data_IF_197733540854
#
_entry.id   IF_197733540854
#
_cell.length_a   1.000
_cell.length_b   1.000
_cell.length_c   1.000
_cell.angle_alpha   90.00
_cell.angle_beta   90.00
_cell.angle_gamma   90.00
#
_symmetry.space_group_name_H-M   'P 1'
#
loop_
_entity.id
_entity.type
_entity.pdbx_description
1 polymer ?
#
# COMPACT_ATOMS: atom_id res chain seq x y z
N UNK A 1 2.03 -23.38 19.74
CA UNK A 1 2.70 -21.68 19.78
C UNK A 1 1.05 -21.26 20.32
N UNK A 2 1.45 -19.88 21.15
CA UNK A 2 0.73 -18.97 22.04
C UNK A 2 0.41 -17.85 20.98
N UNK A 3 -0.42 -17.19 21.04
CA UNK A 3 -0.60 -15.98 19.63
C UNK A 3 0.03 -15.08 20.51
N UNK A 4 0.85 -13.94 19.94
CA UNK A 4 1.35 -12.73 20.53
C UNK A 4 -0.15 -11.70 20.01
N UNK A 5 -0.25 -11.03 21.30
CA UNK A 5 -0.94 -9.43 21.03
C UNK A 5 0.08 -8.99 20.81
N UNK A 6 -0.14 -7.86 19.27
CA UNK A 6 1.02 -6.73 18.94
C UNK A 6 -0.20 -5.46 19.10
N UNK A 7 0.11 -4.81 19.87
CA UNK A 7 -0.11 -3.47 20.79
C UNK A 7 0.36 -2.64 20.68
N UNK A 8 -0.16 -1.05 19.63
CA UNK A 8 1.03 -0.17 19.38
C UNK A 8 0.25 0.85 20.98
N UNK A 9 1.25 1.78 20.76
CA UNK A 9 1.60 3.06 21.85
C UNK A 9 0.51 4.01 21.12
N UNK A 10 -0.59 4.65 21.81
CA UNK A 10 -1.56 5.28 21.49
C UNK A 10 -1.39 7.09 22.06
N UNK A 11 -0.01 7.31 22.81
CA UNK A 11 0.02 8.29 23.36
C UNK A 11 -0.23 9.12 21.46
N UNK A 12 -1.24 10.15 22.38
CA UNK A 12 -1.34 11.46 20.62
C UNK A 12 -2.26 11.29 20.13
N UNK A 13 -2.60 9.95 20.10
CA UNK A 13 -3.70 9.62 18.76
C UNK A 13 -5.06 9.74 18.75
N UNK A 14 -4.90 10.50 17.81
CA UNK A 14 -6.10 11.94 17.47
C UNK A 14 -7.57 10.97 16.97
N UNK A 15 -7.21 9.69 16.42
CA UNK A 15 -8.97 9.05 15.59
C UNK A 15 -9.67 8.79 17.17
N UNK A 16 -10.77 8.91 16.88
CA UNK A 16 -11.99 8.34 17.96
C UNK A 16 -12.68 7.00 17.30
N UNK A 17 -13.33 6.58 18.45
CA UNK A 17 -13.92 5.58 17.87
C UNK A 17 -15.47 5.40 17.18
N UNK A 18 -15.68 6.96 17.25
CA UNK A 18 -16.90 7.99 16.24
C UNK A 18 -16.24 8.52 15.87
N UNK A 19 -17.38 9.07 15.15
CA UNK A 19 -16.89 10.24 13.60
C UNK A 19 -18.41 11.27 14.33
N UNK A 20 -17.95 12.31 13.84
CA UNK A 20 -19.16 12.98 13.58
C UNK A 20 -19.93 13.35 12.56
N UNK A 21 -21.45 13.02 12.94
CA UNK A 21 -22.62 13.63 11.71
C UNK A 21 -22.41 15.20 10.86
N UNK A 22 -21.34 15.96 11.72
CA UNK A 22 -21.12 16.97 10.57
C UNK A 22 -20.09 16.35 9.22
N UNK A 23 -19.46 15.49 9.36
CA UNK A 23 -18.79 14.88 8.24
C UNK A 23 -19.56 14.46 6.77
N UNK A 24 -19.00 15.15 5.94
CA UNK A 24 -19.89 15.15 4.42
C UNK A 24 -19.99 13.69 4.20
N UNK A 25 -21.35 13.30 3.26
CA UNK A 25 -21.50 12.48 3.31
C UNK A 25 -20.14 11.77 1.98
N UNK A 26 -19.62 10.71 2.00
CA UNK A 26 -18.52 9.97 0.99
C UNK A 26 -19.00 8.51 0.28
N UNK A 27 -19.04 8.59 -0.93
CA UNK A 27 -19.62 7.52 -1.78
C UNK A 27 -17.92 6.74 -2.08
N UNK A 28 -17.55 5.62 -1.21
CA UNK A 28 -16.17 4.51 -1.26
C UNK A 28 -16.42 3.41 -2.01
N UNK A 29 -15.80 4.13 -3.60
CA UNK A 29 -15.73 2.98 -4.71
C UNK A 29 -14.99 1.34 -4.62
N UNK A 30 -14.83 0.33 -5.01
CA UNK A 30 -14.07 -0.65 -4.66
C UNK A 30 -12.56 -0.19 -4.50
N UNK A 31 -12.00 -0.53 -3.95
CA UNK A 31 -10.03 -0.56 -4.43
C UNK A 31 -9.94 -1.50 -5.20
N UNK A 32 -9.57 -0.97 -6.17
CA UNK A 32 -8.76 -2.34 -7.44
C UNK A 32 -7.11 -2.56 -7.35
N UNK A 33 -6.65 -3.64 -8.06
CA UNK A 33 -5.27 -3.24 -8.48
C UNK A 33 -4.56 -2.62 -9.57
N UNK A 34 -5.76 -2.01 -10.03
CA UNK A 34 -5.58 -0.41 -11.00
C UNK A 34 -4.99 0.80 -9.62
N UNK A 35 -6.07 0.82 -8.88
CA UNK A 35 -5.45 1.74 -8.00
C UNK A 35 -4.24 2.28 -7.29
N UNK A 36 -4.52 0.73 -6.82
CA UNK A 36 -2.97 0.99 -6.00
C UNK A 36 -1.19 1.34 -7.09
N UNK A 37 -1.84 0.45 -8.08
CA UNK A 37 -0.70 0.38 -9.09
C UNK A 37 -0.20 1.96 -9.63
N UNK A 38 -1.52 2.39 -9.80
CA UNK A 38 -1.58 4.22 -10.02
C UNK A 38 -1.01 5.25 -8.88
N UNK A 39 -1.41 4.87 -7.22
CA UNK A 39 -0.65 5.41 -6.12
C UNK A 39 0.82 5.37 -6.16
N UNK A 40 1.13 4.01 -6.58
CA UNK A 40 2.38 3.75 -6.22
C UNK A 40 3.47 4.23 -6.94
N UNK A 41 3.35 3.43 -8.45
CA UNK A 41 3.89 2.76 -9.55
C UNK A 41 4.03 3.93 -11.04
N UNK A 42 2.89 4.26 -11.01
CA UNK A 42 2.67 5.12 -12.49
C UNK A 42 3.24 6.47 -12.70
N UNK A 43 3.78 7.41 -11.68
CA UNK A 43 4.31 8.81 -11.55
C UNK A 43 5.46 7.93 -11.59
N UNK A 44 6.33 7.30 -11.12
CA UNK A 44 7.88 6.91 -11.79
C UNK A 44 7.90 6.57 -12.99
N UNK A 45 6.71 5.22 -13.02
CA UNK A 45 7.02 4.70 -14.27
C UNK A 45 7.25 5.89 -15.83
N UNK A 46 6.18 7.12 -15.47
CA UNK A 46 5.80 7.86 -16.26
C UNK A 46 7.07 9.03 -16.83
N UNK A 47 7.67 9.05 -15.31
CA UNK A 47 8.96 9.89 -15.20
C UNK A 47 10.43 9.15 -15.54
N UNK A 48 10.35 7.82 -15.46
CA UNK A 48 11.10 6.96 -16.01
C UNK A 48 11.38 6.64 -17.60
N UNK A 49 9.85 6.74 -18.13
CA UNK A 49 9.67 6.98 -19.87
C UNK A 49 9.83 7.87 -20.46
N UNK A 50 9.64 9.28 -20.01
CA UNK A 50 10.40 10.79 -20.28
C UNK A 50 10.97 11.03 -20.33
N UNK A 51 12.15 10.39 -19.28
CA UNK A 51 13.45 10.41 -19.56
C UNK A 51 14.50 9.82 -19.88
N UNK A 52 13.62 8.81 -20.21
CA UNK A 52 14.57 7.40 -21.32
C UNK A 52 15.12 7.12 -20.03
N UNK A 53 15.03 6.59 -19.01
CA UNK A 53 15.60 5.70 -18.10
C UNK A 53 14.50 4.54 -18.12
N UNK A 54 14.15 3.90 -19.06
CA UNK A 54 14.44 2.24 -19.24
C UNK A 54 14.98 1.79 -20.07
N UNK A 55 15.55 0.12 -20.03
CA UNK A 55 15.95 -0.63 -20.22
C UNK A 55 15.83 -1.18 -21.79
N UNK A 56 15.93 -1.69 -22.65
CA UNK A 56 15.49 -2.18 -24.02
C UNK A 56 14.56 -3.09 -23.27
N UNK A 57 14.26 -3.61 -22.46
CA UNK A 57 13.12 -4.87 -21.91
C UNK A 57 12.05 -4.11 -21.24
N UNK A 58 11.95 -2.70 -21.30
CA UNK A 58 10.91 -1.83 -20.58
C UNK A 58 11.21 -1.71 -18.61
N UNK A 59 12.11 -2.24 -18.51
CA UNK A 59 12.86 -2.48 -17.01
C UNK A 59 13.11 -1.13 -16.56
N UNK A 60 12.87 -0.45 -15.46
CA UNK A 60 13.51 0.55 -14.76
C UNK A 60 14.82 0.42 -14.35
N UNK A 61 15.85 1.66 -15.33
CA UNK A 61 17.45 1.58 -14.74
C UNK A 61 17.59 1.84 -13.79
N UNK A 62 17.25 2.27 -12.89
CA UNK A 62 17.02 2.38 -11.24
C UNK A 62 15.65 2.52 -10.72
N UNK A 63 15.40 0.84 -10.14
CA UNK A 63 14.07 0.73 -9.47
C UNK A 63 13.51 1.31 -8.29
N UNK A 64 12.78 1.61 -7.73
CA UNK A 64 12.17 2.25 -6.56
C UNK A 64 12.08 1.02 -5.82
N UNK A 65 12.28 0.98 -4.45
CA UNK A 65 12.29 0.01 -2.94
C UNK A 65 10.71 -0.82 -3.64
N UNK A 66 9.32 -0.04 -4.35
CA UNK A 66 8.51 -0.86 -4.29
C UNK A 66 8.80 -1.97 -5.41
N UNK A 67 9.40 -1.40 -6.57
CA UNK A 67 9.49 -2.34 -7.48
C UNK A 67 10.29 -3.43 -7.42
N UNK A 68 11.31 -3.30 -6.42
CA UNK A 68 12.74 -4.04 -6.10
C UNK A 68 11.88 -5.34 -5.58
N UNK A 69 11.00 -5.14 -5.04
CA UNK A 69 10.20 -6.57 -4.27
C UNK A 69 10.07 -7.55 -4.78
N UNK A 70 10.66 -8.93 -4.43
CA UNK A 70 10.62 -9.79 -5.35
C UNK A 70 9.31 -10.71 -4.85
N UNK A 71 8.07 -11.58 -5.53
CA UNK A 71 7.00 -12.20 -4.96
C UNK A 71 7.19 -12.91 -4.24
N UNK A 72 7.76 -13.66 -3.57
CA UNK A 72 8.27 -14.11 -2.23
C UNK A 72 8.11 -12.68 -0.97
N UNK A 73 8.63 -11.87 -0.61
CA UNK A 73 9.31 -10.70 -0.43
C UNK A 73 7.42 -9.93 0.12
N UNK A 74 7.36 -10.02 -1.05
CA UNK A 74 5.84 -8.83 -1.00
C UNK A 74 4.52 -10.28 -0.30
N UNK A 75 5.09 -11.26 -0.84
CA UNK A 75 3.66 -12.40 0.06
C UNK A 75 4.00 -12.27 1.35
N UNK A 76 4.99 -12.19 1.99
CA UNK A 76 5.04 -12.05 3.65
C UNK A 76 4.93 -10.82 3.84
N UNK A 77 5.35 -9.40 3.16
CA UNK A 77 4.52 -8.22 3.45
C UNK A 77 3.01 -8.07 4.32
N UNK A 78 2.09 -9.35 2.32
CA UNK A 78 0.95 -9.08 2.57
C UNK A 78 0.20 -9.87 3.88
N UNK A 79 1.45 -11.07 4.19
CA UNK A 79 0.88 -11.69 5.68
C UNK A 79 1.32 -11.10 7.06
N UNK A 80 2.16 -9.87 7.20
CA UNK A 80 2.48 -9.47 8.08
C UNK A 80 0.85 -8.91 9.14
N UNK A 81 1.14 -8.63 10.18
CA UNK A 81 -0.05 -8.31 10.95
C UNK A 81 -0.10 -6.68 10.77
N UNK A 82 -1.86 -6.45 10.60
CA UNK A 82 -2.04 -5.13 10.27
C UNK A 82 -2.43 -4.62 8.95
N UNK A 83 -2.23 -6.38 8.11
CA UNK A 83 -2.89 -6.58 6.71
C UNK A 83 -4.34 -6.69 7.26
N UNK A 84 -5.20 -6.48 5.77
CA UNK A 84 -6.30 -6.57 5.58
C UNK A 84 -6.78 -8.05 4.95
N UNK A 85 -5.37 -8.85 4.75
CA UNK A 85 -5.75 -10.30 4.43
C UNK A 85 -6.57 -10.95 5.58
N UNK A 86 -6.18 -10.74 6.86
CA UNK A 86 -6.82 -11.16 8.38
C UNK A 86 -7.97 -10.64 8.74
N UNK A 87 -8.52 -9.74 8.03
CA UNK A 87 -9.84 -9.16 8.83
C UNK A 87 -10.82 -10.54 8.11
N UNK A 88 -11.42 -10.94 8.84
CA UNK A 88 -12.64 -12.08 9.18
C UNK A 88 -13.62 -11.61 7.64
N UNK A 89 -14.18 -12.24 7.35
CA UNK A 89 -15.06 -12.36 5.90
C UNK A 89 -16.33 -12.79 6.40
#
# INVERSE_FOLDING_TARGET
>A
MIPELVVPDLTGFRLKPYVSYRAPDVVQSEFTAQDLFNAIYSKKIVEDFNTGKLKSNGEAVEPSEAEKLTPELAWIKARQTGSDIFSER
#
